data_IF_007385693824
#
_entry.id   IF_007385693824
#
_cell.length_a   1.000
_cell.length_b   1.000
_cell.length_c   1.000
_cell.angle_alpha   90.00
_cell.angle_beta   90.00
_cell.angle_gamma   90.00
#
_symmetry.space_group_name_H-M   'P 1'
#
loop_
_entity.id
_entity.type
_entity.pdbx_description
1 polymer ?
#
# COMPACT_ATOMS: atom_id res chain seq x y z
N UNK A 1 -13.06 11.07 7.90
CA UNK A 1 -13.29 10.56 6.06
C UNK A 1 -13.04 9.58 6.29
N UNK A 2 -13.60 8.78 5.05
CA UNK A 2 -12.75 7.53 4.72
C UNK A 2 -11.40 7.76 3.35
N UNK A 3 -10.99 6.97 3.58
CA UNK A 3 -9.59 7.09 2.55
C UNK A 3 -9.34 5.77 2.04
N UNK A 4 -8.31 5.53 0.92
CA UNK A 4 -7.76 4.11 1.00
C UNK A 4 -6.05 4.84 0.97
N UNK A 5 -5.00 3.50 1.23
CA UNK A 5 -3.98 3.83 1.04
C UNK A 5 -3.30 3.28 0.15
N UNK A 6 -2.09 4.36 -0.58
CA UNK A 6 -1.44 3.71 -1.51
C UNK A 6 -0.07 2.73 -1.08
N UNK A 7 -0.22 1.52 -1.30
CA UNK A 7 0.60 0.45 0.00
C UNK A 7 1.51 -0.21 -1.22
N UNK A 8 2.99 -0.35 -0.96
CA UNK A 8 3.91 -0.80 -1.56
C UNK A 8 4.36 -2.29 -1.11
N UNK A 9 4.02 -2.03 0.57
CA UNK A 9 4.43 -2.69 1.44
C UNK A 9 6.06 -2.57 1.94
N UNK A 10 6.64 -1.40 1.41
CA UNK A 10 7.93 -0.42 2.41
C UNK A 10 7.27 0.23 3.47
N UNK A 11 8.63 0.43 3.62
CA UNK A 11 8.70 1.08 4.76
C UNK A 11 7.88 2.80 5.27
N UNK A 12 7.77 2.97 3.77
CA UNK A 12 7.28 4.41 3.48
C UNK A 12 6.16 4.48 3.33
N UNK A 13 5.35 3.05 2.63
CA UNK A 13 3.72 3.37 2.92
C UNK A 13 3.71 2.99 4.07
N UNK A 14 4.07 2.35 4.81
CA UNK A 14 3.96 2.37 6.11
C UNK A 14 3.62 3.47 7.33
N UNK A 15 4.75 4.78 7.05
CA UNK A 15 4.47 5.45 7.53
C UNK A 15 3.83 6.37 6.92
N UNK A 16 3.25 6.25 5.81
CA UNK A 16 2.02 6.89 5.05
C UNK A 16 0.54 6.32 6.31
N UNK A 17 0.29 5.31 5.72
CA UNK A 17 -0.35 5.05 6.77
C UNK A 17 -1.18 4.96 8.13
N UNK A 18 0.25 4.93 9.06
CA UNK A 18 0.53 5.57 10.13
C UNK A 18 0.12 6.67 10.12
N UNK A 19 0.43 8.00 9.73
CA UNK A 19 0.20 8.94 9.63
C UNK A 19 -1.68 9.21 9.45
N UNK A 20 -2.03 8.81 8.40
CA UNK A 20 -3.02 8.70 8.03
C UNK A 20 -4.15 8.13 9.05
N UNK A 21 -4.13 7.26 9.97
CA UNK A 21 -4.59 7.40 10.63
C UNK A 21 -4.60 7.79 12.03
N UNK A 22 -3.67 8.07 12.28
CA UNK A 22 -3.13 9.01 13.04
C UNK A 22 -3.70 10.44 12.95
N UNK A 23 -4.38 10.97 11.68
CA UNK A 23 -4.93 11.98 11.54
C UNK A 23 -6.46 11.84 11.82
N UNK A 24 -6.79 11.03 11.88
CA UNK A 24 -8.32 10.56 12.04
C UNK A 24 -8.96 9.98 10.47
N UNK A 25 -8.15 9.53 9.67
CA UNK A 25 -8.95 9.06 8.74
C UNK A 25 -8.81 7.99 9.00
N UNK A 26 -10.49 7.02 7.97
CA UNK A 26 -10.38 6.08 8.12
C UNK A 26 -10.09 5.08 6.99
N UNK A 27 -8.84 4.53 7.11
CA UNK A 27 -8.23 3.70 5.93
C UNK A 27 -8.78 2.13 5.79
N UNK A 28 -9.68 1.84 4.99
CA UNK A 28 -10.37 0.79 4.89
C UNK A 28 -9.90 -0.12 3.98
N UNK A 29 -9.30 0.55 2.93
CA UNK A 29 -8.25 -0.63 1.85
C UNK A 29 -7.13 -0.17 1.67
N UNK A 30 -6.29 -1.02 1.40
CA UNK A 30 -4.76 -0.84 1.29
C UNK A 30 -4.90 -1.14 -0.46
N UNK A 31 -4.75 0.00 -1.30
CA UNK A 31 -4.08 -0.53 -2.74
C UNK A 31 -2.83 -0.92 -3.30
N UNK A 32 -2.28 -1.91 -3.79
CA UNK A 32 -1.27 -2.01 -4.06
C UNK A 32 -1.34 -2.53 -5.96
N UNK A 33 -0.44 -1.15 -6.46
CA UNK A 33 -0.52 -1.72 -7.76
C UNK A 33 0.88 -2.82 -8.08
N UNK A 34 0.73 -3.73 -9.05
CA UNK A 34 1.47 -4.70 -9.87
C UNK A 34 1.71 -4.12 -10.95
N UNK A 35 2.74 -4.83 -11.75
CA UNK A 35 2.75 -4.83 -13.04
C UNK A 35 2.27 -4.98 -13.90
N UNK A 36 2.24 -4.87 -15.26
CA UNK A 36 1.65 -5.58 -16.90
C UNK A 36 1.19 -6.62 -16.07
N UNK A 37 2.20 -7.43 -15.79
CA UNK A 37 1.87 -8.76 -15.66
C UNK A 37 1.32 -9.81 -14.93
N UNK A 38 1.28 -8.95 -13.64
CA UNK A 38 0.49 -9.22 -12.52
C UNK A 38 1.60 -9.82 -11.60
N UNK A 39 2.39 -10.23 -11.70
CA UNK A 39 3.68 -11.08 -10.98
C UNK A 39 4.05 -9.95 -9.80
N UNK A 40 4.48 -9.42 -9.98
CA UNK A 40 5.19 -8.06 -9.54
C UNK A 40 5.05 -7.01 -8.97
N UNK A 41 5.08 -6.63 -7.71
CA UNK A 41 4.81 -5.20 -7.12
C UNK A 41 5.76 -4.08 -7.98
N UNK A 42 5.11 -3.36 -8.67
CA UNK A 42 6.01 -2.33 -9.47
C UNK A 42 6.91 -1.09 -8.52
N UNK A 43 6.76 -0.92 -7.46
CA UNK A 43 7.56 -0.33 -6.63
C UNK A 43 8.60 -0.98 -6.26
N UNK A 44 8.71 -2.36 -5.62
CA UNK A 44 10.19 -3.25 -5.04
C UNK A 44 10.22 -4.15 -5.80
N UNK A 45 9.56 -4.86 -6.95
CA UNK A 45 9.42 -6.26 -7.38
C UNK A 45 9.53 -7.26 -6.40
N UNK A 46 8.91 -7.28 -5.60
CA UNK A 46 8.85 -8.11 -4.55
C UNK A 46 7.26 -9.77 -5.22
N UNK A 47 7.47 -10.72 -4.87
CA UNK A 47 6.13 -11.38 -5.99
C UNK A 47 5.17 -11.27 -5.28
N UNK A 48 3.88 -11.54 -6.16
CA UNK A 48 2.63 -11.40 -5.57
C UNK A 48 2.42 -12.18 -4.00
N UNK A 49 3.17 -13.13 -4.04
CA UNK A 49 2.70 -14.06 -3.18
C UNK A 49 3.14 -14.02 -1.06
N UNK A 50 4.40 -12.24 -1.61
CA UNK A 50 5.16 -12.14 -0.35
C UNK A 50 4.15 -11.08 -0.13
N UNK A 51 3.15 -10.94 -0.46
CA UNK A 51 2.21 -9.46 -0.27
C UNK A 51 0.70 -9.93 0.65
#
# INVERSE_FOLDING_TARGET
MKAFCSWSGGKDSCLALNRAVRNGYEITHLLTMFDETGERVRSHSISREMM
#
